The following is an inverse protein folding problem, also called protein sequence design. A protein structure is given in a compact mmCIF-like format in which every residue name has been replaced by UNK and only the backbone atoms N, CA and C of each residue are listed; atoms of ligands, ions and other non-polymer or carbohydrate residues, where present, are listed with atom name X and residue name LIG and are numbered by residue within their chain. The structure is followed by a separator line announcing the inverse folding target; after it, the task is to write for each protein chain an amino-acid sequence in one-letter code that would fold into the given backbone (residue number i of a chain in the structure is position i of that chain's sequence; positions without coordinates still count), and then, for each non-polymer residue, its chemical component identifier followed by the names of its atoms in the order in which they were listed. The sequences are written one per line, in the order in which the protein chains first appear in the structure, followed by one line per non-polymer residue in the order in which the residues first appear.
data_IF_700607601567
#
_entry.id   IF_700607601567
#
_cell.length_a   1.000
_cell.length_b   1.000
_cell.length_c   1.000
_cell.angle_alpha   90.00
_cell.angle_beta   90.00
_cell.angle_gamma   90.00
#
_symmetry.space_group_name_H-M   'P 1'
#
loop_
_entity.id
_entity.type
_entity.pdbx_description
1 polymer ?
#
# COMPACT_ATOMS: atom_id res chain seq x y z
N UNK A 1 21.39 37.35 -0.93
CA UNK A 1 20.68 37.07 -2.51
C UNK A 1 19.71 36.34 -2.23
N UNK A 2 18.45 36.28 -2.53
CA UNK A 2 17.68 35.53 -1.95
C UNK A 2 17.41 34.55 -3.34
N UNK A 3 17.31 33.12 -2.93
CA UNK A 3 16.53 32.16 -3.45
C UNK A 3 15.24 32.13 -3.49
N UNK A 4 14.18 32.00 -4.53
CA UNK A 4 13.20 31.94 -4.51
C UNK A 4 12.17 30.82 -4.15
N UNK A 5 11.63 31.18 -3.04
CA UNK A 5 10.60 30.12 -2.60
C UNK A 5 9.39 29.87 -3.58
N UNK A 6 8.95 29.70 -4.91
CA UNK A 6 8.16 29.44 -5.80
C UNK A 6 8.48 29.08 -6.62
N UNK A 7 8.81 27.52 -7.16
CA UNK A 7 8.58 26.76 -8.58
C UNK A 7 8.26 25.36 -7.82
N UNK A 8 7.86 25.14 -6.85
CA UNK A 8 7.33 23.63 -6.33
C UNK A 8 5.57 23.56 -6.28
N UNK A 9 5.43 24.08 -7.04
CA UNK A 9 3.42 23.71 -6.55
C UNK A 9 3.11 24.32 -8.17
N UNK A 10 2.02 23.33 -8.82
CA UNK A 10 1.36 23.22 -10.09
C UNK A 10 2.67 22.87 -11.02
N UNK A 11 2.81 21.52 -11.37
CA UNK A 11 2.36 20.63 -12.76
C UNK A 11 2.35 19.18 -12.47
N UNK A 12 1.47 18.16 -12.16
CA UNK A 12 1.23 17.17 -12.74
C UNK A 12 -0.84 17.14 -12.75
N UNK A 13 -1.60 17.62 -12.67
CA UNK A 13 -3.02 17.87 -13.69
C UNK A 13 -3.44 17.86 -14.41
N UNK A 14 -3.04 17.12 -15.68
CA UNK A 14 -2.89 17.15 -17.03
C UNK A 14 -3.97 16.20 -17.49
N UNK A 15 -5.35 16.29 -17.90
CA UNK A 15 -6.25 15.61 -18.24
C UNK A 15 -6.62 14.41 -17.88
N UNK A 16 -6.78 13.87 -16.44
CA UNK A 16 -7.99 12.98 -15.65
C UNK A 16 -9.16 14.11 -15.27
N UNK A 17 -9.93 14.85 -15.71
CA UNK A 17 -11.39 15.05 -15.66
C UNK A 17 -11.84 14.05 -14.43
N UNK A 18 -11.64 14.55 -13.32
CA UNK A 18 -11.86 14.25 -11.91
C UNK A 18 -13.55 14.23 -11.83
N UNK A 19 -14.05 13.08 -12.90
CA UNK A 19 -15.33 13.44 -12.81
C UNK A 19 -16.00 12.17 -11.34
N UNK A 20 -16.19 12.75 -10.22
CA UNK A 20 -16.18 12.18 -8.88
C UNK A 20 -18.01 11.00 -9.03
N UNK A 21 -17.48 9.94 -9.90
CA UNK A 21 -18.37 8.54 -9.97
C UNK A 21 -19.05 8.50 -8.60
N UNK A 22 -20.15 8.73 -8.91
CA UNK A 22 -21.19 8.25 -7.34
C UNK A 22 -20.75 6.99 -6.93
N UNK A 23 -20.59 6.43 -5.60
CA UNK A 23 -20.42 5.10 -4.94
C UNK A 23 -20.94 4.23 -5.97
N UNK A 24 -22.42 4.11 -6.51
CA UNK A 24 -22.93 3.07 -7.13
C UNK A 24 -22.41 2.83 -8.55
N UNK A 25 -22.32 4.18 -9.25
CA UNK A 25 -21.69 4.08 -10.04
C UNK A 25 -20.14 3.30 -10.47
N UNK A 26 -19.49 3.61 -9.06
CA UNK A 26 -18.30 2.78 -9.27
C UNK A 26 -18.12 1.99 -8.59
N UNK A 27 -18.87 1.21 -8.06
CA UNK A 27 -19.41 0.09 -7.90
C UNK A 27 -19.34 -1.43 -8.70
N UNK A 28 -20.52 -0.86 -9.84
CA UNK A 28 -20.98 -1.08 -11.41
C UNK A 28 -19.53 -1.37 -12.00
N UNK A 29 -18.38 -0.16 -11.96
CA UNK A 29 -17.31 -0.62 -12.84
C UNK A 29 -16.28 -1.80 -11.83
N UNK A 30 -16.19 -1.68 -11.10
CA UNK A 30 -15.63 -2.99 -10.56
C UNK A 30 -16.09 -4.48 -10.73
N UNK A 31 -17.52 -4.41 -10.14
CA UNK A 31 -18.01 -5.55 -10.67
C UNK A 31 -17.80 -6.21 -12.09
N UNK A 32 -17.90 -5.36 -13.39
CA UNK A 32 -17.79 -5.52 -14.66
C UNK A 32 -16.34 -5.87 -14.71
N UNK A 33 -15.15 -5.11 -14.09
CA UNK A 33 -13.78 -5.80 -14.16
C UNK A 33 -13.61 -7.05 -13.62
N UNK A 34 -14.53 -7.41 -12.25
CA UNK A 34 -14.45 -8.74 -11.98
C UNK A 34 -14.81 -9.53 -12.90
N UNK A 35 -16.18 -9.54 -13.46
CA UNK A 35 -16.27 -10.38 -14.45
C UNK A 35 -15.62 -10.71 -15.76
N UNK A 36 -14.73 -9.90 -16.51
CA UNK A 36 -13.41 -9.80 -17.12
C UNK A 36 -12.09 -10.86 -16.37
N UNK A 37 -12.50 -10.83 -15.48
CA UNK A 37 -11.70 -11.83 -14.70
C UNK A 37 -11.79 -13.26 -13.98
N UNK A 38 -13.01 -13.45 -14.34
CA UNK A 38 -13.75 -14.95 -13.78
C UNK A 38 -13.15 -15.86 -14.57
N UNK A 39 -12.66 -16.67 -13.84
CA UNK A 39 -12.12 -17.96 -14.07
C UNK A 39 -10.98 -17.72 -14.57
N UNK A 40 -9.87 -16.72 -14.46
CA UNK A 40 -8.84 -16.16 -14.75
C UNK A 40 -7.69 -16.57 -13.54
N UNK A 41 -7.14 -17.57 -13.22
CA UNK A 41 -6.06 -17.75 -12.89
C UNK A 41 -4.98 -16.72 -13.06
N UNK A 42 -4.53 -16.33 -10.98
CA UNK A 42 -3.73 -15.39 -11.57
C UNK A 42 -2.40 -15.88 -10.63
N UNK A 43 -2.30 -17.34 -10.02
CA UNK A 43 -1.10 -17.90 -9.26
C UNK A 43 0.23 -17.40 -9.89
N UNK A 44 0.17 -17.33 -11.24
CA UNK A 44 1.38 -17.71 -12.00
C UNK A 44 2.21 -16.56 -13.05
N UNK A 45 1.17 -15.42 -12.55
CA UNK A 45 1.61 -14.33 -13.21
C UNK A 45 2.60 -13.60 -12.06
N UNK A 46 3.50 -12.52 -13.19
CA UNK A 46 5.48 -12.63 -12.42
C UNK A 46 4.89 -11.15 -11.95
N UNK A 47 6.03 -11.58 -11.00
CA UNK A 47 6.13 -10.22 -9.75
C UNK A 47 6.59 -8.96 -10.49
N UNK A 48 7.37 -9.15 -11.90
CA UNK A 48 8.04 -8.12 -12.18
C UNK A 48 8.04 -7.74 -14.42
N UNK A 49 7.92 -7.10 -14.62
CA UNK A 49 7.51 -7.07 -16.08
C UNK A 49 8.25 -8.05 -16.71
N UNK A 50 7.49 -8.93 -17.48
CA UNK A 50 7.96 -9.24 -18.60
C UNK A 50 8.28 -8.72 -19.61
N UNK A 51 8.75 -9.53 -20.75
CA UNK A 51 9.07 -8.50 -22.34
C UNK A 51 7.60 -9.29 -22.99
N UNK A 52 7.52 -10.29 -22.74
CA UNK A 52 6.53 -11.22 -23.47
C UNK A 52 5.59 -11.63 -22.40
N UNK A 53 4.06 -11.59 -22.60
CA UNK A 53 3.03 -12.50 -21.80
C UNK A 53 2.28 -13.89 -22.59
N UNK A 54 3.08 -14.09 -23.65
CA UNK A 54 2.23 -15.16 -24.13
C UNK A 54 1.56 -15.98 -23.58
N UNK A 55 2.59 -16.39 -22.13
CA UNK A 55 2.53 -17.47 -21.30
C UNK A 55 1.13 -17.11 -20.83
N UNK A 56 0.45 -16.27 -20.15
CA UNK A 56 -0.77 -15.30 -19.76
C UNK A 56 -1.57 -14.94 -20.68
N UNK A 57 -2.01 -15.57 -21.68
CA UNK A 57 -2.92 -15.04 -22.72
C UNK A 57 -4.45 -14.65 -21.43
N UNK A 58 -4.64 -15.47 -21.18
CA UNK A 58 -6.16 -15.62 -19.99
C UNK A 58 -5.90 -13.65 -19.59
N UNK A 59 -5.25 -13.87 -18.72
CA UNK A 59 -4.55 -12.26 -18.28
C UNK A 59 -4.64 -11.12 -19.22
N UNK A 60 -3.87 -11.42 -20.04
CA UNK A 60 -4.21 -10.47 -21.23
C UNK A 60 -5.33 -10.08 -21.91
N UNK A 61 -5.88 -11.08 -22.48
CA UNK A 61 -7.31 -11.13 -22.69
C UNK A 61 -8.39 -10.19 -22.40
N UNK A 62 -8.29 -10.60 -20.48
CA UNK A 62 -9.23 -9.83 -19.39
C UNK A 62 -9.35 -8.77 -19.79
N UNK A 63 -7.67 -8.05 -19.43
CA UNK A 63 -7.12 -6.66 -19.56
C UNK A 63 -7.34 -6.20 -20.32
N UNK A 64 -7.37 -6.24 -21.72
CA UNK A 64 -8.11 -6.32 -23.38
C UNK A 64 -9.43 -5.98 -23.31
N UNK A 65 -10.08 -6.91 -23.24
CA UNK A 65 -11.52 -7.28 -22.41
C UNK A 65 -11.85 -5.24 -22.06
N UNK A 66 -11.08 -5.05 -20.56
CA UNK A 66 -11.64 -3.68 -19.95
C UNK A 66 -11.34 -2.68 -20.54
N UNK A 67 -10.17 -2.40 -21.52
CA UNK A 67 -10.01 -1.61 -21.65
C UNK A 67 -11.25 -1.20 -23.50
N UNK A 68 -10.98 -2.16 -24.38
CA UNK A 68 -12.44 -2.27 -25.04
C UNK A 68 -14.20 -1.95 -24.52
N UNK A 69 -14.04 -2.07 -23.22
CA UNK A 69 -15.83 -1.96 -22.85
C UNK A 69 -14.70 -0.77 -21.69
N UNK A 70 -14.31 0.16 -21.77
CA UNK A 70 -13.67 1.27 -21.21
C UNK A 70 -13.69 1.13 -19.63
N UNK A 71 -13.75 0.53 -19.16
CA UNK A 71 -13.21 0.14 -17.55
C UNK A 71 -12.02 0.18 -16.96
N UNK A 72 -10.76 0.56 -17.93
CA UNK A 72 -9.48 1.38 -18.06
C UNK A 72 -9.37 2.69 -17.53
N UNK A 73 -10.61 3.54 -17.76
CA UNK A 73 -10.29 5.01 -17.93
C UNK A 73 -9.88 5.82 -16.67
N UNK A 74 -10.54 5.16 -15.23
CA UNK A 74 -9.63 5.90 -14.35
C UNK A 74 -9.62 5.07 -13.45
N UNK A 75 -8.11 4.51 -12.93
CA UNK A 75 -7.78 3.64 -12.55
C UNK A 75 -8.18 3.99 -10.92
N UNK A 76 -8.62 4.93 -10.57
CA UNK A 76 -9.29 5.49 -9.38
C UNK A 76 -10.48 4.34 -8.88
N UNK A 77 -10.89 3.89 -9.91
CA UNK A 77 -11.94 2.83 -9.63
C UNK A 77 -11.35 1.67 -8.94
N UNK A 78 -10.40 1.25 -9.40
CA UNK A 78 -9.47 -0.01 -8.75
C UNK A 78 -9.71 -0.28 -7.97
N UNK A 79 -9.85 -1.60 -7.43
CA UNK A 79 -10.04 -1.66 -5.55
C UNK A 79 -8.78 -1.66 -5.15
N UNK A 80 -8.84 -0.93 -3.72
CA UNK A 80 -7.39 -0.69 -3.37
C UNK A 80 -7.03 -2.19 -2.94
N UNK A 81 -5.63 -2.82 -2.56
CA UNK A 81 -4.50 -3.22 -2.05
C UNK A 81 -5.27 -3.78 -0.03
N UNK A 82 -5.76 -2.30 0.08
CA UNK A 82 -6.09 -2.71 1.47
C UNK A 82 -7.60 -3.40 1.33
N UNK A 83 -8.58 -3.32 0.79
CA UNK A 83 -9.90 -3.61 0.36
C UNK A 83 -9.86 -5.09 -0.24
N UNK A 84 -8.86 -5.23 -0.80
CA UNK A 84 -8.59 -6.88 -1.28
C UNK A 84 -8.27 -7.80 0.23
N UNK A 85 -7.21 -7.13 0.47
CA UNK A 85 -7.08 -7.94 1.82
C UNK A 85 -7.96 -7.65 2.85
N UNK A 86 -8.97 -7.16 3.16
CA UNK A 86 -9.83 -6.78 3.99
C UNK A 86 -11.12 -8.19 3.68
N UNK A 87 -11.55 -8.01 2.68
CA UNK A 87 -12.56 -8.53 1.90
C UNK A 87 -12.25 -10.21 1.74
N UNK A 88 -10.84 -10.62 1.78
CA UNK A 88 -10.60 -11.82 1.21
C UNK A 88 -10.15 -12.58 2.61
N UNK A 89 -9.82 -11.80 4.16
CA UNK A 89 -9.43 -12.44 4.84
C UNK A 89 -9.75 -13.83 5.61
N UNK A 90 -8.48 -14.62 5.99
CA UNK A 90 -8.98 -16.04 5.91
C UNK A 90 -9.71 -16.21 6.84
N UNK A 91 -10.90 -17.31 7.04
CA UNK A 91 -11.94 -17.56 8.11
C UNK A 91 -10.95 -17.75 9.54
N UNK A 92 -9.70 -17.80 9.84
CA UNK A 92 -9.44 -17.83 11.44
C UNK A 92 -8.49 -16.22 11.45
N UNK A 93 -7.94 -15.43 10.50
CA UNK A 93 -7.91 -14.45 10.70
C UNK A 93 -8.77 -13.56 11.14
N UNK A 94 -10.05 -13.79 10.68
CA UNK A 94 -11.73 -13.00 10.66
C UNK A 94 -11.56 -13.32 12.08
N UNK A 95 -11.60 -14.77 12.80
CA UNK A 95 -11.98 -14.83 14.14
C UNK A 95 -11.48 -14.27 14.85
N UNK A 96 -9.83 -14.19 14.97
CA UNK A 96 -9.04 -13.70 15.40
C UNK A 96 -9.23 -12.04 15.55
N UNK A 97 -9.93 -11.58 14.73
CA UNK A 97 -10.16 -10.20 14.35
C UNK A 97 -11.04 -9.80 15.37
N UNK A 98 -12.24 -10.67 15.03
CA UNK A 98 -13.56 -10.51 15.93
C UNK A 98 -13.06 -10.87 17.30
N UNK A 99 -12.84 -11.41 17.22
CA UNK A 99 -12.19 -11.22 19.20
C UNK A 99 -11.52 -10.51 19.73
N UNK A 100 -10.49 -9.99 18.78
CA UNK A 100 -9.81 -8.96 19.63
C UNK A 100 -10.87 -7.48 19.50
N UNK A 101 -11.77 -7.48 18.82
CA UNK A 101 -12.78 -6.33 18.37
C UNK A 101 -13.78 -6.80 19.68
N UNK A 102 -13.75 -7.81 19.98
CA UNK A 102 -15.12 -8.25 21.18
C UNK A 102 -13.87 -7.79 22.62
N UNK A 103 -13.03 -7.79 22.97
CA UNK A 103 -12.07 -7.79 23.79
C UNK A 103 -11.94 -6.30 24.51
N UNK A 104 -11.72 -5.58 23.32
CA UNK A 104 -11.42 -4.02 23.53
C UNK A 104 -13.26 -3.45 23.44
N UNK A 105 -14.14 -4.13 23.05
CA UNK A 105 -15.25 -3.14 23.26
C UNK A 105 -15.87 -3.71 24.80
N UNK A 106 -15.25 -5.08 25.38
CA UNK A 106 -16.00 -5.30 26.99
C UNK A 106 -15.00 -4.42 27.30
N UNK A 107 -13.77 -3.80 27.44
CA UNK A 107 -13.12 -3.11 28.22
C UNK A 107 -13.16 -1.80 27.87
N UNK A 108 -13.29 -1.13 27.36
CA UNK A 108 -13.72 0.41 26.87
C UNK A 108 -15.35 0.80 26.66
N UNK A 109 -15.89 -0.19 26.20
CA UNK A 109 -17.16 0.23 25.62
C UNK A 109 -17.33 0.14 24.41
N UNK A 110 -18.62 0.39 23.54
CA UNK A 110 -18.42 0.38 22.28
C UNK A 110 -18.22 1.89 21.94
N UNK A 111 -18.86 2.71 22.14
CA UNK A 111 -18.03 4.26 22.24
C UNK A 111 -16.51 4.49 22.43
N UNK A 112 -16.13 3.97 23.07
CA UNK A 112 -14.40 3.91 23.75
C UNK A 112 -14.34 3.22 22.84
N UNK A 113 -14.51 2.09 22.37
CA UNK A 113 -13.60 1.40 20.81
C UNK A 113 -14.04 2.24 19.55
N UNK A 114 -14.77 3.23 19.30
CA UNK A 114 -14.71 3.88 18.15
C UNK A 114 -13.99 4.93 18.45
N UNK A 115 -14.03 5.15 19.40
CA UNK A 115 -12.70 6.69 19.32
C UNK A 115 -11.51 6.00 19.56
N UNK A 116 -11.52 4.99 20.18
CA UNK A 116 -9.97 4.25 20.46
C UNK A 116 -10.04 3.81 18.70
N UNK A 117 -10.50 3.33 17.88
CA UNK A 117 -10.31 3.12 16.43
C UNK A 117 -9.97 4.20 15.98
N UNK A 118 -10.74 5.39 15.75
CA UNK A 118 -10.30 7.27 15.80
C UNK A 118 -8.93 7.27 15.74
N UNK A 119 -8.35 7.21 17.58
CA UNK A 119 -7.01 7.68 17.47
C UNK A 119 -6.17 6.63 16.78
N UNK A 120 -6.42 5.40 16.81
CA UNK A 120 -5.10 4.70 16.50
C UNK A 120 -5.18 4.55 14.54
N UNK A 121 -5.94 5.36 13.66
CA UNK A 121 -5.86 5.87 12.51
C UNK A 121 -5.32 7.41 12.37
N UNK A 122 -5.41 8.31 13.59
CA UNK A 122 -5.16 9.47 13.22
C UNK A 122 -3.32 9.09 13.73
N UNK A 123 -2.72 8.17 14.87
CA UNK A 123 -1.67 7.91 15.11
C UNK A 123 -0.79 7.73 14.06
N UNK A 124 -1.02 6.81 13.30
CA UNK A 124 -0.81 6.40 12.09
C UNK A 124 -0.67 7.41 10.73
N UNK A 125 -1.93 7.95 10.45
CA UNK A 125 -1.56 9.15 9.82
C UNK A 125 -0.70 10.48 9.90
N UNK A 126 -0.69 10.58 11.40
CA UNK A 126 0.83 11.50 12.13
C UNK A 126 2.08 11.56 11.74
N UNK A 127 2.20 9.96 11.92
CA UNK A 127 3.72 9.71 11.60
C UNK A 127 4.00 9.40 10.39
N UNK A 128 2.92 9.06 9.37
CA UNK A 128 3.45 8.93 8.05
C UNK A 128 3.37 10.27 7.36
N UNK A 129 3.10 11.84 7.94
CA UNK A 129 3.34 12.46 7.69
C UNK A 129 4.31 13.34 8.34
N UNK A 130 4.61 13.23 9.72
CA UNK A 130 5.96 13.32 10.16
C UNK A 130 7.26 12.74 9.29
N UNK A 131 7.13 11.36 8.90
CA UNK A 131 8.42 10.51 7.63
C UNK A 131 8.15 11.22 6.09
N UNK A 132 7.06 11.61 5.99
CA UNK A 132 6.97 12.65 4.51
C UNK A 132 8.01 14.23 5.08
N UNK A 133 7.41 14.63 6.22
CA UNK A 133 7.83 15.97 6.18
C UNK A 133 9.55 15.90 6.35
N UNK A 134 9.49 14.88 7.29
CA UNK A 134 11.18 14.69 7.42
C UNK A 134 12.10 14.43 6.05
N UNK A 135 11.41 13.44 5.55
CA UNK A 135 12.36 12.67 3.69
C UNK A 135 12.07 14.14 2.89
N UNK A 136 11.64 14.66 3.18
CA UNK A 136 11.45 16.37 2.51
C UNK A 136 12.63 17.25 2.80
N UNK A 137 12.52 17.49 4.03
CA UNK A 137 13.27 18.73 4.49
C UNK A 137 14.22 18.38 5.52
N UNK A 138 14.34 17.17 5.80
CA UNK A 138 15.82 16.69 6.66
C UNK A 138 15.84 17.99 8.38
N UNK A 139 14.64 18.67 8.40
CA UNK A 139 14.49 18.62 9.98
C UNK A 139 13.64 18.32 10.91
N UNK A 140 14.01 17.91 12.07
CA UNK A 140 12.99 17.54 12.88
C UNK A 140 12.21 18.50 13.81
N UNK A 141 12.62 19.53 13.80
CA UNK A 141 11.83 20.82 14.21
C UNK A 141 10.80 21.37 13.39
N UNK A 142 10.36 20.26 12.55
CA UNK A 142 9.33 20.44 11.31
C UNK A 142 8.11 19.55 12.10
N UNK A 143 8.58 18.54 12.47
CA UNK A 143 7.59 17.40 12.66
C UNK A 143 6.35 17.94 13.79
N UNK A 144 5.57 17.47 13.46
CA UNK A 144 4.29 17.27 14.78
C UNK A 144 4.36 16.33 15.37
N UNK A 145 4.40 16.58 17.00
CA UNK A 145 4.11 15.88 17.82
C UNK A 145 3.05 16.29 18.73
N UNK A 146 1.64 15.51 19.05
CA UNK A 146 0.24 16.00 19.30
C UNK A 146 0.15 15.56 20.41
N UNK A 147 1.03 14.25 21.06
CA UNK A 147 1.46 13.02 21.98
C UNK A 147 2.73 12.70 22.13
N UNK A 148 2.30 12.03 22.94
CA UNK A 148 3.69 11.47 23.62
C UNK A 148 3.75 9.83 22.95
N UNK A 149 3.24 9.18 22.66
CA UNK A 149 3.21 8.38 22.00
C UNK A 149 3.38 8.35 20.29
N UNK A 150 2.94 9.98 19.75
CA UNK A 150 3.71 10.18 18.04
C UNK A 150 5.06 10.61 18.70
N UNK A 151 5.55 10.86 19.27
CA UNK A 151 7.04 11.20 19.86
C UNK A 151 7.89 9.85 19.63
N UNK A 152 7.63 8.69 20.89
CA UNK A 152 8.23 7.38 20.55
C UNK A 152 7.60 6.65 19.34
N UNK A 153 6.60 6.74 18.55
CA UNK A 153 6.82 6.46 17.08
C UNK A 153 7.71 7.07 16.16
N UNK A 154 8.00 8.29 16.65
CA UNK A 154 9.48 8.85 15.75
C UNK A 154 10.63 8.29 16.22
N UNK A 155 10.73 8.33 17.72
CA UNK A 155 12.04 7.81 18.59
C UNK A 155 12.53 6.20 17.90
N UNK A 156 11.30 5.89 17.50
CA UNK A 156 11.28 4.28 17.48
C UNK A 156 11.62 4.21 15.62
N UNK A 157 11.65 4.39 15.14
CA UNK A 157 11.95 5.19 13.45
C UNK A 157 13.43 6.00 13.28
N UNK A 158 13.46 6.79 14.27
CA UNK A 158 14.73 7.64 14.27
C UNK A 158 16.04 6.79 13.52
N UNK A 159 16.46 5.69 14.28
CA UNK A 159 17.58 4.96 13.49
C UNK A 159 17.89 4.42 12.08
N UNK A 160 16.62 4.88 11.68
CA UNK A 160 16.04 4.07 10.18
C UNK A 160 16.44 5.44 9.36
N UNK A 161 16.40 6.47 9.96
CA UNK A 161 16.07 7.59 9.00
C UNK A 161 17.57 8.01 8.28
N UNK A 162 18.87 7.96 8.93
CA UNK A 162 19.80 8.09 8.27
C UNK A 162 20.09 7.68 7.30
N UNK A 163 19.77 6.49 6.68
CA UNK A 163 19.66 5.29 5.99
C UNK A 163 18.74 5.34 4.83
N UNK A 164 17.99 6.48 5.20
CA UNK A 164 17.41 7.32 3.72
C UNK A 164 17.24 8.42 3.16
N UNK A 165 17.96 8.08 2.04
CA UNK A 165 18.77 9.60 1.54
C UNK A 165 17.93 10.03 0.60
N UNK A 166 17.78 9.52 -1.02
CA UNK A 166 16.67 10.09 -1.71
C UNK A 166 15.84 9.33 -2.08
N UNK A 167 14.87 10.66 -1.86
CA UNK A 167 13.55 10.61 -2.17
C UNK A 167 12.67 10.31 -3.57
N UNK A 168 12.35 9.34 -3.64
CA UNK A 168 11.77 9.86 -5.17
C UNK A 168 10.14 10.22 -5.57
N UNK A 169 9.66 9.83 -4.25
CA UNK A 169 8.30 10.17 -4.27
C UNK A 169 7.76 9.15 -2.67
N UNK A 170 6.62 10.44 -2.25
CA UNK A 170 5.87 9.87 -1.23
C UNK A 170 4.32 9.85 -1.02
N UNK A 171 3.86 9.02 -0.72
CA UNK A 171 1.91 8.86 -1.01
C UNK A 171 1.90 9.12 -2.64
N UNK A 172 2.59 8.00 -2.73
CA UNK A 172 2.19 7.42 -4.48
C UNK A 172 0.85 6.94 -5.09
N UNK A 173 -0.25 7.50 -5.62
CA UNK A 173 -0.61 6.86 -5.96
C UNK A 173 -0.08 5.99 -7.40
N UNK A 174 -0.46 4.71 -6.92
CA UNK A 174 -0.21 3.25 -8.03
C UNK A 174 -1.20 2.20 -8.24
N UNK A 175 -1.18 1.86 -9.52
CA UNK A 175 -2.22 0.71 -10.27
C UNK A 175 -1.39 0.04 -11.22
N UNK A 176 -2.00 -1.34 -10.90
CA UNK A 176 -1.36 -2.42 -11.96
C UNK A 176 -2.08 -2.28 -12.92
N UNK A 177 -1.36 -2.26 -13.90
CA UNK A 177 -1.72 -2.07 -15.70
C UNK A 177 -2.94 -3.61 -15.82
N UNK A 178 -2.12 -4.50 -15.66
CA UNK A 178 -3.01 -5.72 -16.26
C UNK A 178 -4.13 -6.25 -14.97
N UNK A 179 -3.82 -6.67 -13.74
CA UNK A 179 -4.72 -6.83 -12.69
C UNK A 179 -5.23 -5.87 -12.13
N UNK A 180 -5.59 -5.01 -12.29
CA UNK A 180 -6.70 -4.10 -12.23
C UNK A 180 -6.86 -3.79 -10.55
N UNK A 181 -5.51 -3.81 -10.44
CA UNK A 181 -5.90 -3.04 -8.68
C UNK A 181 -4.79 -1.90 -8.28
N UNK A 182 -5.22 -0.81 -6.94
CA UNK A 182 -4.41 0.34 -6.69
C UNK A 182 -4.00 0.01 -5.81
N UNK A 183 -3.40 1.40 -5.21
CA UNK A 183 -3.42 1.81 -3.57
C UNK A 183 -1.99 2.92 -4.00
N UNK A 184 -2.00 3.63 -2.59
CA UNK A 184 -0.95 4.57 -1.99
C UNK A 184 0.12 3.96 -1.33
N UNK A 185 1.23 3.82 -1.96
CA UNK A 185 2.39 3.63 -0.93
C UNK A 185 3.16 4.82 -0.70
N UNK A 186 3.62 4.53 0.51
CA UNK A 186 3.74 5.40 1.63
C UNK A 186 5.06 6.07 1.38
N UNK A 187 6.34 5.57 0.40
CA UNK A 187 7.56 6.11 -0.31
C UNK A 187 8.20 5.64 -1.03
N UNK A 188 8.98 5.97 -1.99
CA UNK A 188 10.02 5.34 -3.01
C UNK A 188 11.21 5.90 -2.56
N UNK A 189 12.41 5.60 -1.88
CA UNK A 189 13.63 5.99 -1.69
C UNK A 189 14.81 5.06 -1.88
N UNK A 190 16.09 5.46 -1.38
CA UNK A 190 17.65 4.57 -1.39
C UNK A 190 17.75 4.58 -0.03
N UNK A 191 17.50 3.33 0.13
CA UNK A 191 17.76 2.80 1.38
C UNK A 191 18.99 1.91 1.89
N UNK A 192 20.38 2.59 2.39
CA UNK A 192 21.50 2.18 2.43
C UNK A 192 22.27 2.42 0.78
N UNK A 193 21.99 3.22 0.10
CA UNK A 193 21.83 3.71 -1.21
C UNK A 193 21.61 3.01 -2.41
N UNK A 194 20.36 1.66 -2.15
CA UNK A 194 19.76 0.95 -2.74
C UNK A 194 18.27 1.03 -2.96
N UNK A 195 17.81 1.49 -4.08
CA UNK A 195 16.51 1.66 -4.13
C UNK A 195 15.32 0.52 -3.70
N UNK A 196 14.59 1.63 -2.65
CA UNK A 196 13.48 0.21 -2.32
C UNK A 196 12.18 1.26 -2.26
N UNK A 197 11.21 0.68 -2.02
CA UNK A 197 10.12 0.86 -1.52
C UNK A 197 9.68 0.86 -0.18
N UNK A 198 9.12 1.57 0.60
CA UNK A 198 8.53 1.29 2.41
C UNK A 198 7.50 1.28 2.36
N UNK A 199 7.10 0.38 3.79
CA UNK A 199 5.43 0.43 4.23
C UNK A 199 6.01 0.58 5.54
N UNK A 200 4.96 1.41 6.07
CA UNK A 200 5.60 1.33 7.36
C UNK A 200 4.21 1.09 8.05
N UNK A 201 4.33 0.53 9.42
CA UNK A 201 3.28 0.32 10.39
C UNK A 201 3.50 1.07 11.78
N UNK A 202 2.27 1.23 12.23
CA UNK A 202 2.89 1.01 13.80
C UNK A 202 2.09 0.21 14.72
N UNK A 203 2.24 -0.16 15.76
CA UNK A 203 2.21 -1.00 16.30
C UNK A 203 2.42 -0.80 18.17
N UNK A 204 1.15 -1.49 18.74
CA UNK A 204 1.43 -1.45 20.24
C UNK A 204 2.47 -2.99 20.30
N UNK A 205 2.52 -3.80 19.70
CA UNK A 205 2.81 -5.39 19.59
C UNK A 205 4.07 -5.47 19.01
N UNK A 206 5.13 -6.34 19.37
CA UNK A 206 6.43 -6.44 18.85
C UNK A 206 6.06 -7.47 17.81
N UNK A 207 6.97 -7.27 16.90
CA UNK A 207 6.91 -8.06 15.15
C UNK A 207 8.15 -8.36 14.84
N UNK A 208 9.02 -9.09 15.63
CA UNK A 208 10.01 -9.40 15.83
C UNK A 208 10.78 -10.30 14.05
N UNK A 209 9.50 -10.65 13.32
CA UNK A 209 9.48 -11.22 12.24
C UNK A 209 8.72 -11.35 11.16
N UNK A 210 8.48 -11.35 10.36
CA UNK A 210 7.68 -11.12 9.28
C UNK A 210 6.41 -12.08 8.97
N UNK A 211 6.63 -13.02 10.13
CA UNK A 211 5.33 -13.80 10.18
C UNK A 211 4.28 -13.06 11.04
N UNK A 212 5.32 -12.44 11.89
CA UNK A 212 4.19 -11.37 12.75
C UNK A 212 3.55 -10.43 12.50
N UNK A 213 3.96 -10.31 11.66
CA UNK A 213 3.44 -9.01 10.37
C UNK A 213 2.12 -8.93 9.64
N UNK A 214 1.67 -10.23 9.67
CA UNK A 214 0.30 -10.73 9.00
C UNK A 214 0.43 -10.79 7.28
N UNK A 215 -0.49 -9.18 6.93
CA UNK A 215 -0.91 -9.42 5.45
C UNK A 215 -0.26 -8.08 4.97
N UNK A 216 1.02 -7.63 6.32
CA UNK A 216 1.87 -5.95 5.31
C UNK A 216 2.89 -6.99 4.54
N UNK A 217 3.37 -8.29 4.49
CA UNK A 217 4.18 -8.01 3.41
C UNK A 217 3.51 -8.21 1.99
N UNK A 218 2.28 -8.91 2.04
CA UNK A 218 1.60 -9.15 0.80
C UNK A 218 1.49 -7.69 0.17
N UNK A 219 1.14 -6.48 0.82
CA UNK A 219 0.64 -5.46 0.53
C UNK A 219 1.78 -4.63 0.11
N UNK A 220 2.70 -4.88 0.91
CA UNK A 220 4.53 -4.15 0.44
C UNK A 220 4.88 -4.63 -1.00
N UNK A 221 4.06 -6.02 -0.87
CA UNK A 221 4.57 -6.76 -2.34
C UNK A 221 4.03 -6.74 -3.87
N UNK A 222 2.77 -6.15 -3.06
CA UNK A 222 1.46 -5.75 -4.09
C UNK A 222 2.08 -4.29 -4.67
N UNK A 223 2.86 -3.19 -3.89
CA UNK A 223 3.38 -2.28 -4.54
C UNK A 223 4.31 -1.73 -5.04
N UNK A 224 5.25 -3.12 -4.65
CA UNK A 224 6.48 -3.45 -5.06
C UNK A 224 6.33 -3.72 -6.78
N UNK A 225 4.88 -4.73 -7.07
CA UNK A 225 5.05 -5.07 -8.66
C UNK A 225 4.36 -4.07 -9.33
N UNK A 226 3.48 -3.23 -8.64
CA UNK A 226 2.94 -2.14 -9.19
C UNK A 226 4.45 -1.33 -9.81
N UNK A 227 5.29 -0.95 -9.19
CA UNK A 227 6.33 -0.12 -9.51
C UNK A 227 7.23 -0.82 -10.57
N UNK A 228 7.16 -2.09 -10.30
CA UNK A 228 8.10 -3.05 -11.79
C UNK A 228 7.17 -3.00 -12.72
N UNK A 229 5.97 -2.74 -13.27
CA UNK A 229 4.84 -2.79 -14.67
C UNK A 229 4.49 -1.20 -14.83
N UNK A 230 4.56 -0.37 -14.05
CA UNK A 230 4.43 0.97 -14.25
C UNK A 230 4.87 1.52 -13.55
N UNK A 231 5.07 2.98 -13.64
CA UNK A 231 5.44 3.87 -12.44
C UNK A 231 5.23 4.84 -12.97
N UNK A 232 4.60 6.09 -12.15
CA UNK A 232 4.68 7.32 -12.62
C UNK A 232 4.77 7.87 -13.48
N UNK A 233 4.78 8.52 -14.77
CA UNK A 233 5.39 9.45 -15.51
C UNK A 233 6.12 10.60 -15.42
N UNK A 234 5.60 11.37 -14.18
CA UNK A 234 6.52 12.44 -13.93
C UNK A 234 7.63 12.12 -13.01
N UNK A 235 7.71 10.93 -12.12
CA UNK A 235 8.99 10.54 -11.47
C UNK A 235 9.63 9.63 -12.32
N UNK A 236 11.17 10.45 -11.58
CA UNK A 236 12.12 8.76 -12.57
C UNK A 236 13.10 8.14 -11.00
N UNK A 237 11.93 7.24 -10.98
CA UNK A 237 12.33 5.96 -10.41
C UNK A 237 13.12 5.07 -11.18
N UNK A 238 14.44 4.82 -10.34
CA UNK A 238 15.02 3.72 -10.31
C UNK A 238 14.81 2.63 -10.49
N UNK A 239 15.11 1.72 -10.99
CA UNK A 239 14.92 0.09 -10.70
C UNK A 239 14.78 -0.70 -9.51
N UNK A 240 13.89 -0.17 -8.66
CA UNK A 240 13.65 -0.87 -7.05
C UNK A 240 13.90 -2.40 -7.24
N UNK A 241 14.90 -2.12 -5.94
CA UNK A 241 15.91 -3.69 -5.75
C UNK A 241 14.93 -4.26 -4.54
N UNK A 242 14.16 -3.49 -3.31
CA UNK A 242 14.28 -3.83 -2.46
C UNK A 242 12.85 -3.44 -1.71
N UNK A 243 11.94 -4.34 -1.13
CA UNK A 243 10.58 -4.10 -0.34
C UNK A 243 11.28 -4.09 0.59
N UNK A 244 10.65 -3.49 1.77
CA UNK A 244 11.22 -3.20 3.12
C UNK A 244 9.69 -2.27 3.86
N UNK A 245 9.45 -3.65 4.52
CA UNK A 245 8.76 -3.23 5.75
C UNK A 245 9.29 -2.59 7.40
N UNK A 246 8.51 -1.57 7.69
CA UNK A 246 8.96 -0.82 8.79
C UNK A 246 7.89 -1.36 9.88
N UNK A 247 7.82 -1.78 10.83
CA UNK A 247 7.25 -1.53 12.40
C UNK A 247 7.96 -0.40 13.76
N UNK A 248 6.99 0.65 13.82
CA UNK A 248 7.41 1.48 14.62
C UNK A 248 6.75 1.15 15.87
N UNK A 249 6.85 1.09 17.06
CA UNK A 249 6.28 1.38 18.18
C UNK A 249 6.14 2.07 19.21
N UNK A 250 5.19 2.06 19.98
CA UNK A 250 4.60 3.26 20.61
C UNK A 250 4.86 3.57 21.87
N UNK A 251 5.65 2.34 22.26
CA UNK A 251 6.77 2.53 23.72
C UNK A 251 8.21 3.36 23.14
N UNK A 252 8.23 3.63 21.98
CA UNK A 252 9.80 3.82 21.32
C UNK A 252 10.59 3.17 21.50
N UNK A 253 10.43 1.38 21.82
CA UNK A 253 11.44 0.93 21.36
C UNK A 253 11.70 0.79 19.92
N UNK A 254 13.32 0.32 19.94
CA UNK A 254 13.41 0.49 18.06
C UNK A 254 12.84 -0.16 17.46
N UNK A 255 12.10 0.42 16.84
CA UNK A 255 11.60 -0.41 15.16
C UNK A 255 12.31 -1.78 14.29
N UNK A 256 11.52 -2.88 14.29
CA UNK A 256 11.69 -4.28 13.14
C UNK A 256 11.75 -2.96 11.88
N UNK A 257 13.14 -3.49 11.15
CA UNK A 257 13.15 -3.25 9.59
C UNK A 257 12.91 -4.40 9.10
N UNK A 258 11.67 -5.18 8.21
CA UNK A 258 11.96 -6.39 7.35
C UNK A 258 12.38 -6.08 5.97
N UNK A 259 13.60 -6.35 5.62
CA UNK A 259 13.96 -6.33 4.28
C UNK A 259 13.33 -7.56 3.40
N UNK A 260 12.05 -7.38 2.60
CA UNK A 260 11.96 -8.62 2.42
C UNK A 260 12.39 -9.51 1.23
N UNK A 261 13.14 -10.44 1.73
CA UNK A 261 14.52 -11.54 0.73
C UNK A 261 13.20 -11.80 -0.93
N UNK A 262 14.30 -11.57 -2.04
CA UNK A 262 13.61 -12.01 -3.07
C UNK A 262 12.70 -12.96 -3.43
N UNK A 263 13.36 -14.26 -2.52
CA UNK A 263 12.57 -15.85 -2.64
C UNK A 263 10.92 -15.26 -1.85
N UNK A 264 11.39 -14.66 -0.56
CA UNK A 264 10.12 -14.37 0.32
C UNK A 264 8.87 -13.76 -0.76
N UNK A 265 9.35 -12.38 -1.25
CA UNK A 265 8.72 -11.65 -2.34
C UNK A 265 8.15 -12.44 -3.30
N UNK A 266 8.21 -13.30 -3.81
CA UNK A 266 7.62 -14.11 -4.56
C UNK A 266 6.91 -15.03 -4.74
N UNK A 267 6.92 -15.50 -3.26
CA UNK A 267 5.84 -16.66 -2.12
C UNK A 267 4.81 -15.62 -1.68
N UNK A 268 5.12 -14.14 -1.30
CA UNK A 268 3.99 -13.50 -0.78
C UNK A 268 3.18 -12.61 -2.15
N UNK A 269 3.67 -12.45 -3.11
CA UNK A 269 3.05 -12.11 -4.40
C UNK A 269 2.05 -13.29 -4.90
N UNK A 270 2.48 -14.82 -4.70
CA UNK A 270 1.49 -15.64 -5.26
C UNK A 270 0.30 -15.68 -3.68
N UNK A 271 0.63 -15.30 -2.78
CA UNK A 271 -0.28 -15.28 -1.78
C UNK A 271 -1.29 -14.14 -2.14
N UNK A 272 -0.78 -13.25 -2.37
CA UNK A 272 -1.21 -11.96 -2.67
C UNK A 272 -2.39 -12.07 -4.11
N UNK A 273 -2.07 -12.77 -5.25
CA UNK A 273 -2.64 -13.56 -6.41
C UNK A 273 -3.61 -14.29 -6.33
N UNK A 274 -3.63 -15.15 -5.04
CA UNK A 274 -4.73 -15.43 -4.67
C UNK A 274 -5.79 -15.27 -3.85
N UNK A 275 -5.25 -13.66 -3.41
CA UNK A 275 -6.51 -13.10 -2.42
C UNK A 275 -7.25 -12.12 -3.36
N UNK A 276 -6.22 -11.56 -4.51
CA UNK A 276 -6.88 -11.30 -5.67
C UNK A 276 -7.81 -11.29 -6.70
N UNK A 277 -7.57 -13.23 -6.39
CA UNK A 277 -8.23 -13.96 -7.65
C UNK A 277 -9.43 -14.00 -6.96
N UNK A 278 -9.60 -14.78 -5.47
CA UNK A 278 -10.55 -14.49 -5.05
C UNK A 278 -11.65 -13.52 -5.11
N UNK A 279 -10.67 -12.49 -4.63
CA UNK A 279 -11.96 -11.29 -4.50
C UNK A 279 -12.53 -10.83 -5.86
N UNK A 280 -12.13 -11.19 -6.96
CA UNK A 280 -12.74 -11.06 -8.06
C UNK A 280 -13.81 -11.88 -8.41
N UNK A 281 -13.65 -13.13 -8.19
CA UNK A 281 -14.54 -14.42 -7.92
C UNK A 281 -15.72 -13.85 -7.30
N UNK A 282 -15.58 -13.68 -6.08
CA UNK A 282 -16.45 -12.97 -4.83
C UNK A 282 -17.52 -11.84 -5.40
N UNK A 283 -17.01 -11.30 -6.66
CA UNK A 283 -17.42 -9.70 -6.99
C UNK A 283 -17.93 -10.08 -8.07
N UNK A 284 -17.42 -10.76 -9.20
CA UNK A 284 -18.59 -11.61 -10.53
C UNK A 284 -19.58 -12.71 -9.70
N UNK A 285 -19.76 -12.90 -8.79
CA UNK A 285 -20.93 -13.99 -8.50
C UNK A 285 -21.65 -13.52 -7.67
N UNK A 286 -21.51 -11.93 -7.45
CA UNK A 286 -23.08 -10.89 -6.84
C UNK A 286 -23.61 -10.32 -8.13
#
# INVERSE_FOLDING_TARGET
MAFNKGFIRQISSSNYTKSKLSTNSRLKVVENIAKQFNDVSLEKFPITRLDNLIKYKKIQNAHNNCVIEQLDVNPNNYPSISTILSQTMSPESLRILKRWEAEKIRQLGFEGFLEYKKELFSRGKILHQNIQTYLETRDIKQLNFNSKSQENFWKSIEHVMPNIKELYGSELSIYHPYLKYRGILDCVATYNDIPAIFEWKTSEKLKPTIAHTYDNPLQTVAYYSCLQYDQPANLKIPNIKEAILVIAYEDGSKADVHILEPNYRITAWKQFLKRLEQYWSQLANK
#
